data_IF_520070157312
#
_entry.id   IF_520070157312
#
_cell.length_a   1.000
_cell.length_b   1.000
_cell.length_c   1.000
_cell.angle_alpha   90.00
_cell.angle_beta   90.00
_cell.angle_gamma   90.00
#
_symmetry.space_group_name_H-M   'P 1'
#
loop_
_entity.id
_entity.type
_entity.pdbx_description
1 polymer ?
#
# COMPACT_ATOMS: atom_id res chain seq x y z
N UNK A 1 -8.64 6.79 -10.18
CA UNK A 1 -8.22 7.66 -10.44
C UNK A 1 -9.27 8.89 -10.05
N UNK A 2 -10.50 8.72 -9.80
CA UNK A 2 -11.75 9.81 -9.21
C UNK A 2 -11.50 10.66 -8.09
N UNK A 3 -10.70 10.43 -7.43
CA UNK A 3 -10.80 11.14 -5.74
C UNK A 3 -9.61 12.03 -5.87
N UNK A 4 -8.52 12.46 -6.95
CA UNK A 4 -7.64 13.00 -7.14
C UNK A 4 -8.24 14.32 -7.29
N UNK A 5 -7.80 15.38 -7.09
CA UNK A 5 -8.05 16.99 -7.50
C UNK A 5 -7.33 16.95 -8.98
N UNK A 6 -8.70 17.40 -9.96
CA UNK A 6 -8.24 17.71 -11.74
C UNK A 6 -7.25 18.35 -11.75
N UNK A 7 -6.85 19.40 -11.39
CA UNK A 7 -5.70 19.94 -11.30
C UNK A 7 -3.93 19.29 -11.08
N UNK A 8 -4.12 19.13 -10.01
CA UNK A 8 -2.62 17.60 -9.44
C UNK A 8 -2.65 16.62 -10.48
N UNK A 9 -4.30 15.97 -11.07
CA UNK A 9 -4.04 14.90 -12.22
C UNK A 9 -3.50 15.52 -13.29
N UNK A 10 -3.66 16.54 -13.63
CA UNK A 10 -3.48 16.99 -14.66
C UNK A 10 -1.76 17.95 -14.83
N UNK A 11 -1.47 18.11 -13.85
CA UNK A 11 -0.04 19.10 -13.84
C UNK A 11 1.25 18.41 -12.84
N UNK A 12 0.80 17.80 -11.78
CA UNK A 12 1.43 17.23 -10.95
C UNK A 12 2.21 15.59 -11.52
N UNK A 13 2.87 15.52 -12.14
CA UNK A 13 4.14 14.53 -12.89
C UNK A 13 3.85 13.46 -11.40
N UNK A 14 4.61 14.18 -9.78
CA UNK A 14 4.86 13.26 -9.04
C UNK A 14 3.60 12.51 -8.60
N UNK A 15 2.35 13.07 -8.20
CA UNK A 15 1.33 12.57 -7.68
C UNK A 15 0.63 11.79 -8.62
N UNK A 16 0.69 12.14 -10.31
CA UNK A 16 0.15 10.92 -10.96
C UNK A 16 0.71 9.67 -11.35
N UNK A 17 1.90 9.97 -11.44
CA UNK A 17 3.09 8.84 -10.86
C UNK A 17 3.13 7.67 -10.23
N UNK A 18 2.85 8.61 -8.73
CA UNK A 18 2.58 7.73 -7.50
C UNK A 18 1.15 7.15 -7.69
N UNK A 19 0.33 7.76 -8.32
CA UNK A 19 -0.98 7.06 -8.57
C UNK A 19 -1.03 6.12 -9.62
N UNK A 20 -0.12 5.66 -10.36
CA UNK A 20 -0.29 4.66 -11.15
C UNK A 20 0.54 3.57 -11.19
N UNK A 21 1.54 3.83 -9.99
CA UNK A 21 2.65 2.45 -9.26
C UNK A 21 1.21 1.48 -8.94
N UNK A 22 1.76 0.23 -9.74
CA UNK A 22 1.11 -0.80 -9.36
C UNK A 22 -0.26 -1.66 -9.04
N UNK A 23 -1.28 -2.30 -8.74
CA UNK A 23 -2.16 -2.49 -8.60
C UNK A 23 -3.08 -2.17 -6.95
N UNK A 24 -4.62 -1.97 -7.34
CA UNK A 24 -5.34 -2.14 -6.60
C UNK A 24 -5.88 -3.47 -6.02
N UNK A 25 -5.69 -3.97 -4.34
CA UNK A 25 -6.50 -5.04 -3.85
C UNK A 25 -7.70 -4.67 -3.29
N UNK A 26 -9.19 -5.69 -3.83
CA UNK A 26 -10.17 -5.16 -2.89
C UNK A 26 -10.48 -6.53 -1.78
N UNK A 27 -11.40 -6.16 -0.94
CA UNK A 27 -11.40 -6.90 -0.34
C UNK A 27 -12.39 -8.42 -0.85
N UNK A 28 -12.70 -9.14 -0.45
CA UNK A 28 -13.16 -10.30 -0.72
C UNK A 28 -14.97 -10.47 -0.07
N UNK A 29 -15.24 -9.22 0.98
CA UNK A 29 -16.75 -9.52 1.02
C UNK A 29 -16.26 -8.39 1.89
N UNK A 30 -17.70 -7.40 1.86
CA UNK A 30 -17.67 -6.45 2.87
C UNK A 30 -17.79 -6.65 4.27
N UNK A 31 -16.74 -5.74 5.46
CA UNK A 31 -16.96 -5.94 6.18
C UNK A 31 -16.26 -4.79 7.12
N UNK A 32 -16.91 -4.42 8.64
CA UNK A 32 -16.38 -3.56 9.40
C UNK A 32 -15.33 -4.32 10.80
N UNK A 33 -14.69 -3.21 11.10
CA UNK A 33 -13.86 -3.02 12.29
C UNK A 33 -14.12 -1.96 13.55
N UNK A 34 -14.20 -2.20 14.23
CA UNK A 34 -14.06 -1.40 15.42
C UNK A 34 -13.14 -1.67 16.67
N UNK A 35 -12.22 -0.89 16.95
CA UNK A 35 -11.38 -1.51 18.51
C UNK A 35 -12.07 -0.76 19.67
N UNK A 36 -12.44 -1.19 20.59
CA UNK A 36 -13.47 -0.90 21.92
C UNK A 36 -12.33 -0.96 23.01
N UNK A 37 -11.14 -0.70 22.69
CA UNK A 37 -9.98 -0.47 23.70
C UNK A 37 -9.50 -1.14 24.32
N UNK A 38 -10.40 -2.43 24.35
CA UNK A 38 -9.82 -3.58 24.71
C UNK A 38 -9.26 -4.26 23.65
N UNK A 39 -10.49 -5.25 23.07
CA UNK A 39 -10.75 -6.35 21.63
C UNK A 39 -11.26 -5.44 20.45
N UNK A 40 -10.32 -5.74 19.35
CA UNK A 40 -11.25 -5.60 18.28
C UNK A 40 -12.64 -6.23 17.98
N UNK A 41 -13.33 -5.49 17.46
CA UNK A 41 -14.72 -6.50 17.08
C UNK A 41 -15.10 -6.42 15.50
N UNK A 42 -15.73 -7.34 14.70
CA UNK A 42 -15.86 -7.19 13.42
C UNK A 42 -17.29 -7.48 13.30
N UNK A 43 -17.92 -6.96 11.82
CA UNK A 43 -19.01 -7.66 11.39
C UNK A 43 -18.81 -8.25 9.69
N UNK A 44 -19.22 -9.04 9.31
CA UNK A 44 -19.58 -9.02 7.51
C UNK A 44 -20.87 -8.64 7.27
N UNK A 45 -20.62 -8.32 6.14
CA UNK A 45 -21.79 -8.28 5.35
C UNK A 45 -22.88 -7.21 6.21
N UNK A 46 -23.64 -6.98 5.81
CA UNK A 46 -25.12 -6.82 6.50
C UNK A 46 -25.44 -7.08 7.94
N UNK A 47 -24.61 -7.88 8.88
CA UNK A 47 -24.57 -8.03 10.01
C UNK A 47 -25.00 -7.15 10.92
N UNK A 48 -25.91 -7.03 11.86
CA UNK A 48 -25.99 -5.93 12.78
C UNK A 48 -25.55 -6.38 14.20
N UNK A 49 -24.51 -7.81 14.40
CA UNK A 49 -24.33 -8.11 15.57
C UNK A 49 -22.88 -8.37 15.30
N UNK A 50 -22.13 -7.25 16.58
CA UNK A 50 -20.59 -7.29 16.47
C UNK A 50 -20.17 -8.30 16.77
N UNK A 51 -19.01 -9.20 16.18
CA UNK A 51 -18.33 -10.66 17.13
C UNK A 51 -16.80 -10.01 17.35
N UNK A 52 -16.28 -10.43 19.08
CA UNK A 52 -15.34 -10.13 18.82
C UNK A 52 -14.07 -11.30 17.94
N UNK A 53 -13.08 -10.37 17.79
CA UNK A 53 -12.47 -10.80 16.58
C UNK A 53 -11.11 -11.56 17.27
N UNK A 54 -10.68 -12.77 17.21
CA UNK A 54 -9.58 -13.26 17.55
C UNK A 54 -8.73 -13.88 16.26
N UNK A 55 -9.13 -14.93 15.62
CA UNK A 55 -9.25 -15.29 14.09
C UNK A 55 -10.07 -14.98 13.52
N UNK A 56 -10.38 -15.00 12.64
CA UNK A 56 -11.63 -15.42 11.28
C UNK A 56 -11.27 -15.53 9.67
N UNK A 57 -12.27 -16.47 9.87
CA UNK A 57 -12.54 -17.29 8.00
C UNK A 57 -13.28 -17.31 7.38
N UNK A 58 -13.27 -16.75 5.81
CA UNK A 58 -14.58 -16.43 5.30
C UNK A 58 -14.73 -18.19 4.57
N UNK A 59 -16.14 -18.80 5.30
CA UNK A 59 -16.42 -19.78 5.72
C UNK A 59 -16.20 -20.09 3.91
N UNK A 60 -17.08 -19.49 2.63
CA UNK A 60 -17.17 -20.00 1.25
C UNK A 60 -15.39 -19.93 0.84
N UNK A 61 -14.60 -19.21 1.20
CA UNK A 61 -13.18 -19.66 1.40
C UNK A 61 -12.48 -20.92 1.15
N UNK A 62 -13.13 -21.20 2.53
CA UNK A 62 -12.27 -22.26 3.13
C UNK A 62 -12.95 -23.35 2.30
N UNK A 63 -13.79 -23.45 2.14
CA UNK A 63 -14.76 -24.73 0.94
C UNK A 63 -14.10 -24.84 0.15
N UNK A 64 -14.24 -23.73 -0.44
CA UNK A 64 -13.25 -23.69 -1.93
C UNK A 64 -11.86 -24.11 -2.07
N UNK A 65 -10.77 -23.61 -1.43
CA UNK A 65 -10.00 -24.12 -0.85
C UNK A 65 -9.62 -25.55 -0.63
N UNK A 66 -10.58 -26.42 0.81
CA UNK A 66 -10.32 -27.87 0.84
C UNK A 66 -11.29 -28.50 -0.38
N UNK A 67 -12.17 -27.93 -1.26
CA UNK A 67 -12.42 -29.08 -2.47
C UNK A 67 -11.03 -28.74 -3.68
N UNK A 68 -10.48 -28.14 -3.76
CA UNK A 68 -9.37 -28.14 -4.96
C UNK A 68 -7.73 -28.20 -4.02
N UNK A 69 -7.49 -27.99 -3.16
CA UNK A 69 -6.07 -28.16 -1.90
C UNK A 69 -5.94 -29.72 -2.13
N UNK A 70 -4.66 -30.16 -2.15
CA UNK A 70 -4.07 -31.67 -1.90
C UNK A 70 -4.98 -31.43 -0.45
N UNK A 71 -5.06 -32.99 0.12
CA UNK A 71 -5.01 -33.10 1.98
C UNK A 71 -4.09 -32.49 2.94
N UNK A 72 -3.12 -32.63 2.06
CA UNK A 72 -1.46 -32.41 3.11
C UNK A 72 -1.44 -31.32 2.79
N UNK A 73 -2.45 -30.04 2.89
CA UNK A 73 -2.19 -29.10 3.20
C UNK A 73 -3.43 -28.13 3.38
N UNK A 74 -4.50 -28.99 3.78
CA UNK A 74 -5.74 -28.73 4.57
C UNK A 74 -5.47 -27.85 5.49
N UNK A 75 -4.73 -27.67 6.20
CA UNK A 75 -4.06 -27.13 7.72
C UNK A 75 -3.30 -25.99 7.21
N UNK A 76 -3.21 -25.24 5.91
CA UNK A 76 -2.12 -24.36 6.02
C UNK A 76 -3.12 -23.21 5.20
N UNK A 77 -4.62 -23.07 5.64
CA UNK A 77 -5.81 -22.15 4.86
C UNK A 77 -5.18 -20.73 5.87
N UNK A 78 -4.96 -19.51 5.46
CA UNK A 78 -4.97 -18.48 6.14
C UNK A 78 -6.16 -17.79 6.31
N UNK A 79 -6.19 -17.30 7.99
CA UNK A 79 -7.38 -16.74 8.24
C UNK A 79 -7.72 -14.63 7.27
N UNK A 80 -8.21 -15.02 7.31
CA UNK A 80 -8.98 -13.28 6.56
C UNK A 80 -8.88 -12.64 7.23
N UNK A 81 -9.33 -12.54 8.71
CA UNK A 81 -8.89 -11.36 9.73
C UNK A 81 -8.13 -12.34 10.80
N UNK A 82 -7.29 -11.53 11.02
CA UNK A 82 -6.26 -12.12 12.65
C UNK A 82 -6.23 -10.73 13.42
N UNK A 83 -6.19 -11.13 14.76
CA UNK A 83 -5.37 -9.95 15.81
C UNK A 83 -4.50 -10.50 16.42
N UNK A 84 -3.55 -8.98 16.24
CA UNK A 84 -2.04 -9.34 17.29
C UNK A 84 -2.45 -8.98 18.57
N UNK A 85 -1.35 -9.63 19.63
CA UNK A 85 -1.84 -9.70 21.25
C UNK A 85 -1.71 -8.12 21.52
N UNK A 86 -1.23 -7.07 20.71
CA UNK A 86 -1.31 -5.63 21.12
C UNK A 86 -2.71 -5.05 20.85
N UNK A 87 -4.15 -5.98 20.55
CA UNK A 87 -5.04 -5.80 20.93
C UNK A 87 -6.09 -4.47 19.79
N UNK A 88 -4.77 -4.05 19.16
CA UNK A 88 -5.45 -2.31 17.89
C UNK A 88 -4.93 -2.93 16.21
N UNK A 89 -4.10 -3.97 16.11
CA UNK A 89 -3.43 -4.43 15.36
C UNK A 89 -4.92 -5.41 14.36
N UNK A 90 -5.01 -5.54 13.24
CA UNK A 90 -5.60 -6.33 12.60
C UNK A 90 -4.44 -6.72 11.42
N UNK A 91 -4.49 -7.86 11.40
CA UNK A 91 -3.92 -8.65 9.87
C UNK A 91 -5.55 -8.65 9.17
N UNK A 92 -5.20 -8.25 7.88
CA UNK A 92 -6.31 -8.35 6.64
C UNK A 92 -5.54 -9.51 5.61
N UNK A 93 -5.42 -10.25 5.31
CA UNK A 93 -5.63 -11.15 4.10
C UNK A 93 -6.65 -11.09 2.72
N UNK A 94 -6.01 -10.95 1.77
CA UNK A 94 -7.17 -10.69 0.54
C UNK A 94 -7.47 -12.08 0.09
N UNK A 95 -6.73 -13.26 0.43
CA UNK A 95 -7.31 -14.43 -0.27
C UNK A 95 -6.74 -15.02 -1.62
N UNK A 96 -5.87 -13.86 -1.95
CA UNK A 96 -4.79 -14.42 -2.76
C UNK A 96 -2.99 -14.33 -1.98
N UNK A 97 -2.61 -14.98 -2.88
CA UNK A 97 -1.17 -15.35 -2.99
C UNK A 97 -0.18 -14.34 -3.64
N UNK A 98 0.63 -13.78 -3.12
CA UNK A 98 2.04 -13.35 -3.64
C UNK A 98 2.92 -13.99 -4.36
N UNK A 99 3.52 -13.82 -5.47
CA UNK A 99 4.95 -14.47 -6.07
C UNK A 99 5.21 -13.84 -6.95
N UNK A 100 6.69 -13.18 -6.71
CA UNK A 100 7.55 -12.64 -7.72
C UNK A 100 8.18 -13.18 -8.57
N UNK A 101 8.37 -12.86 -9.62
CA UNK A 101 9.87 -13.52 -10.91
C UNK A 101 10.76 -13.14 -9.98
N UNK A 102 12.45 -13.69 -10.49
CA UNK A 102 13.38 -13.40 -10.06
C UNK A 102 14.08 -11.93 -9.85
N UNK A 103 14.67 -10.90 -8.70
CA UNK A 103 15.15 -9.62 -9.59
C UNK A 103 13.47 -8.30 -9.01
N UNK A 104 12.75 -8.70 -9.07
CA UNK A 104 11.46 -8.42 -8.34
C UNK A 104 10.64 -8.49 -6.71
N UNK A 105 10.61 -7.94 -6.31
CA UNK A 105 10.03 -7.37 -5.18
C UNK A 105 8.70 -6.64 -4.69
N UNK A 106 7.89 -6.96 -4.28
CA UNK A 106 6.72 -5.82 -3.98
C UNK A 106 6.25 -4.99 -2.59
N UNK A 107 5.81 -3.92 -2.66
CA UNK A 107 5.64 -2.80 -1.82
C UNK A 107 4.22 -3.47 -1.56
N UNK A 108 3.59 -3.88 -0.81
CA UNK A 108 2.56 -4.03 -0.19
C UNK A 108 2.16 -2.62 0.73
N UNK A 109 1.14 -1.91 0.41
CA UNK A 109 0.82 -0.95 1.31
C UNK A 109 -0.39 0.13 1.24
N UNK A 110 -0.95 0.82 1.68
CA UNK A 110 -2.02 1.51 1.92
C UNK A 110 -2.27 2.08 0.46
N UNK A 111 -3.64 2.28 -0.18
CA UNK A 111 -3.47 2.84 -1.77
C UNK A 111 -3.28 4.40 -1.51
N UNK A 112 -2.52 4.60 -2.43
CA UNK A 112 -1.94 6.30 -2.55
C UNK A 112 -2.72 7.17 -3.21
N UNK A 113 -3.73 7.81 -2.46
CA UNK A 113 -3.92 8.79 -3.02
C UNK A 113 -5.42 8.93 -2.96
N UNK A 114 -5.93 7.34 -2.33
CA UNK A 114 -7.64 7.28 -1.91
C UNK A 114 -7.87 7.76 -0.76
N UNK A 115 -8.62 8.37 -0.73
CA UNK A 115 -9.33 8.68 0.40
C UNK A 115 -9.29 7.51 1.39
N UNK A 116 -9.58 7.15 2.28
CA UNK A 116 -9.53 6.13 3.16
C UNK A 116 -9.65 6.62 4.82
N UNK A 117 -10.54 5.81 5.30
CA UNK A 117 -10.47 6.22 6.85
C UNK A 117 -9.32 7.00 7.41
N UNK A 118 -9.62 7.99 8.11
CA UNK A 118 -8.36 8.51 8.56
C UNK A 118 -7.95 7.95 10.00
N UNK A 119 -8.98 6.68 10.47
CA UNK A 119 -8.65 6.09 12.21
C UNK A 119 -8.08 4.72 11.53
N UNK A 120 -7.34 4.63 10.87
CA UNK A 120 -6.56 3.81 10.42
C UNK A 120 -5.37 4.08 10.37
N UNK A 121 -4.32 3.41 10.36
CA UNK A 121 -2.93 3.75 10.03
C UNK A 121 -2.47 1.99 9.19
N UNK A 122 -1.93 2.13 8.27
CA UNK A 122 -1.11 1.24 7.19
C UNK A 122 0.36 0.56 7.93
N UNK A 123 0.22 -0.68 7.85
CA UNK A 123 1.68 -0.87 8.20
C UNK A 123 2.26 -1.70 6.58
N UNK A 124 3.15 -0.81 5.60
CA UNK A 124 3.35 -0.87 5.05
C UNK A 124 4.90 -1.92 4.96
N UNK A 125 4.65 -3.16 3.75
CA UNK A 125 5.94 -4.49 3.77
C UNK A 125 6.45 -3.97 2.65
N UNK A 126 7.66 -4.49 2.40
CA UNK A 126 8.45 -4.45 0.75
C UNK A 126 8.72 -6.54 1.09
N UNK A 127 8.10 -7.21 0.24
CA UNK A 127 7.88 -8.86 0.18
C UNK A 127 9.04 -9.30 -0.96
N UNK A 128 9.44 -10.04 -0.68
CA UNK A 128 10.89 -10.73 -1.63
C UNK A 128 9.45 -12.54 -1.82
N UNK A 129 9.07 -12.42 -2.66
CA UNK A 129 8.30 -13.76 -2.87
C UNK A 129 9.02 -14.61 -3.72
N UNK A 130 10.02 -14.11 -4.69
CA UNK A 130 10.65 -15.08 -5.59
C UNK A 130 10.98 -16.77 -5.14
N UNK A 131 11.45 -16.86 -3.44
CA UNK A 131 11.80 -18.15 -3.07
C UNK A 131 10.77 -18.46 -1.70
N UNK A 132 9.74 -17.73 -1.63
CA UNK A 132 8.69 -18.37 -0.84
C UNK A 132 7.31 -17.68 -1.38
N UNK A 133 6.23 -18.80 -1.31
CA UNK A 133 5.16 -18.24 -1.91
C UNK A 133 4.41 -17.40 -0.23
N UNK A 134 3.90 -16.49 -0.16
CA UNK A 134 3.15 -15.66 0.92
C UNK A 134 1.68 -15.05 0.70
N UNK A 135 0.65 -15.54 1.48
CA UNK A 135 -0.73 -14.91 1.39
C UNK A 135 -0.47 -13.04 1.40
N UNK A 136 -1.52 -12.69 0.76
CA UNK A 136 -1.18 -11.73 0.36
C UNK A 136 -2.07 -10.59 1.48
N UNK A 137 -1.08 -10.18 2.07
CA UNK A 137 -1.53 -9.59 3.53
C UNK A 137 -1.33 -8.10 3.41
N UNK A 138 -2.38 -7.25 4.20
CA UNK A 138 -1.72 -6.59 4.94
C UNK A 138 -2.43 -6.20 6.58
N UNK A 139 -1.27 -5.42 7.38
CA UNK A 139 -1.67 -5.18 8.59
C UNK A 139 -1.75 -3.55 9.03
N UNK A 140 -3.26 -3.23 9.92
CA UNK A 140 -3.70 -2.39 10.19
C UNK A 140 -3.43 -1.62 11.48
N UNK A 141 -3.20 -1.01 12.03
CA UNK A 141 -3.86 -0.37 13.24
C UNK A 141 -4.49 0.44 13.24
N UNK A 142 -5.68 0.43 14.38
CA UNK A 142 -6.72 1.47 14.56
C UNK A 142 -6.20 2.18 15.51
N UNK A 143 -6.86 3.15 15.02
CA UNK A 143 -6.15 4.34 16.14
C UNK A 143 -7.16 4.97 17.61
N UNK A 144 -8.57 4.75 16.62
CA UNK A 144 -9.26 5.62 17.72
C UNK A 144 -10.44 4.34 18.62
N UNK A 145 -10.50 4.40 19.48
CA UNK A 145 -11.33 3.64 20.11
C UNK A 145 -13.58 3.89 19.72
N UNK A 146 -13.89 2.84 19.93
CA UNK A 146 -15.73 3.11 19.73
C UNK A 146 -15.89 3.82 17.96
N UNK A 147 -15.14 3.82 17.27
CA UNK A 147 -15.49 4.10 16.35
C UNK A 147 -15.22 3.04 14.77
N UNK A 148 -16.56 2.84 14.18
CA UNK A 148 -16.56 2.07 12.97
C UNK A 148 -15.60 2.43 12.05
N UNK A 149 -15.08 1.12 11.13
CA UNK A 149 -14.70 1.58 10.05
C UNK A 149 -15.37 0.45 9.41
N UNK A 150 -15.29 1.38 8.21
CA UNK A 150 -16.00 0.09 6.81
C UNK A 150 -14.93 0.34 5.97
N UNK A 151 -15.02 -1.30 5.77
CA UNK A 151 -14.72 -1.86 4.50
C UNK A 151 -15.53 -2.30 3.12
N UNK A 152 -15.85 -1.39 2.03
CA UNK A 152 -16.96 -1.88 1.30
C UNK A 152 -16.44 -2.52 0.23
N UNK A 153 -16.52 -3.35 -0.65
CA UNK A 153 -16.25 -4.43 -2.03
C UNK A 153 -15.92 -3.01 -3.02
N UNK A 154 -16.14 -2.09 -3.21
CA UNK A 154 -15.40 -0.78 -4.33
C UNK A 154 -14.18 -0.07 -3.79
N UNK A 155 -13.85 0.05 -2.28
CA UNK A 155 -12.63 0.50 -2.06
C UNK A 155 -11.71 -0.02 -2.27
N UNK A 156 -10.35 0.17 -2.26
CA UNK A 156 -9.70 -1.11 -1.97
C UNK A 156 -8.78 -0.80 -0.47
N UNK A 157 -9.13 -2.03 -0.24
CA UNK A 157 -7.86 -2.59 1.49
C UNK A 157 -6.13 -1.99 1.24
N UNK A 158 -5.72 -2.23 -0.10
CA UNK A 158 -4.53 -2.17 0.14
C UNK A 158 -3.87 -2.07 -1.90
N UNK A 159 -2.58 -1.67 -2.06
CA UNK A 159 -1.69 -1.36 -3.22
C UNK A 159 -0.90 -2.15 -3.80
N UNK A 160 -0.49 -3.20 -4.08
CA UNK A 160 0.53 -3.39 -4.21
C UNK A 160 1.65 -2.89 -5.57
N UNK A 161 2.61 -2.80 -5.44
CA UNK A 161 3.85 -1.99 -6.36
C UNK A 161 4.99 -2.88 -6.77
N UNK A 162 5.42 -3.22 -7.51
CA UNK A 162 6.54 -3.95 -8.09
C UNK A 162 7.49 -2.91 -7.74
N UNK A 163 8.70 -3.75 -7.29
CA UNK A 163 10.23 -2.66 -7.12
C UNK A 163 11.09 -3.79 -7.83
N UNK A 164 12.22 -3.02 -7.99
CA UNK A 164 13.58 -4.16 -7.95
C UNK A 164 14.38 -4.87 -6.91
N UNK A 165 14.59 -5.64 -6.81
CA UNK A 165 14.96 -6.15 -5.30
C UNK A 165 16.27 -5.89 -4.79
N UNK A 166 16.84 -4.59 -5.80
CA UNK A 166 18.22 -3.81 -4.97
C UNK A 166 17.40 -3.21 -3.92
N UNK A 167 16.27 -2.43 -4.14
CA UNK A 167 15.47 -1.93 -2.77
C UNK A 167 15.62 -2.44 -1.44
N UNK A 168 16.34 -4.10 -1.21
CA UNK A 168 16.20 -5.01 -0.38
C UNK A 168 17.83 -5.31 0.14
N UNK A 169 18.57 -4.50 -0.41
CA UNK A 169 19.59 -3.98 -0.06
C UNK A 169 20.40 -3.85 1.47
N UNK A 170 20.81 -4.24 2.34
CA UNK A 170 21.05 -3.51 3.37
C UNK A 170 22.28 -2.12 3.60
N UNK A 171 22.58 -1.75 2.44
CA UNK A 171 23.60 -0.77 2.27
C UNK A 171 22.68 0.37 1.87
N UNK A 172 22.49 1.26 3.04
CA UNK A 172 22.13 2.67 3.07
C UNK A 172 22.75 3.65 2.43
N UNK A 173 22.01 3.69 1.12
CA UNK A 173 22.39 4.81 0.54
C UNK A 173 22.26 6.14 1.44
N UNK A 174 23.77 6.74 1.58
CA UNK A 174 23.93 8.17 3.02
C UNK A 174 22.67 9.10 1.92
N UNK A 175 21.94 9.59 2.87
CA UNK A 175 20.92 10.42 2.73
C UNK A 175 22.15 11.83 2.84
N UNK A 176 22.60 12.79 2.06
CA UNK A 176 23.08 13.43 2.17
C UNK A 176 21.88 14.67 3.31
N UNK A 177 22.04 14.98 4.39
CA UNK A 177 21.50 16.55 4.65
C UNK A 177 22.66 17.60 5.02
N UNK A 178 21.97 18.85 4.29
CA UNK A 178 23.61 19.66 4.83
C UNK A 178 22.42 20.78 5.95
N UNK A 179 22.85 21.24 6.61
CA UNK A 179 22.50 22.53 7.33
C UNK A 179 22.39 23.65 6.38
N UNK A 180 21.60 24.88 6.34
CA UNK A 180 21.19 25.82 6.11
C UNK A 180 22.64 27.10 5.51
N UNK A 181 23.55 26.84 6.65
CA UNK A 181 24.44 27.77 7.06
C UNK A 181 25.99 26.97 6.13
N UNK A 182 25.67 25.38 5.92
CA UNK A 182 26.67 24.70 5.67
C UNK A 182 26.46 24.72 3.40
N UNK A 183 25.51 25.17 3.09
CA UNK A 183 25.16 25.33 2.06
C UNK A 183 25.78 26.04 1.00
N UNK A 184 26.74 25.27 0.36
CA UNK A 184 27.58 26.51 -0.94
C UNK A 184 26.55 26.99 -1.49
N UNK A 185 27.43 28.31 -2.64
CA UNK A 185 27.20 29.24 -3.48
C UNK A 185 25.97 28.49 -4.69
N UNK A 186 27.07 27.37 -5.21
CA UNK A 186 26.00 27.11 -6.01
C UNK A 186 24.61 26.36 -6.05
N UNK A 187 24.54 25.60 -4.50
CA UNK A 187 23.22 25.12 -4.23
C UNK A 187 21.97 26.47 -4.06
N UNK A 188 22.86 27.69 -3.25
CA UNK A 188 21.45 28.64 -3.80
C UNK A 188 21.46 28.94 -5.38
N UNK A 189 22.17 28.88 -6.28
CA UNK A 189 22.38 29.52 -7.45
C UNK A 189 21.65 28.19 -8.30
N UNK A 190 21.19 27.07 -7.38
CA UNK A 190 20.30 25.92 -8.16
C UNK A 190 18.77 26.01 -7.52
N UNK A 191 18.86 26.25 -6.61
CA UNK A 191 17.70 26.56 -6.01
C UNK A 191 16.75 28.12 -6.51
N UNK A 192 17.66 28.98 -6.39
CA UNK A 192 16.80 30.07 -7.54
C UNK A 192 16.97 29.86 -8.31
N UNK A 193 17.30 29.20 -9.16
CA UNK A 193 16.89 28.90 -10.87
C UNK A 193 16.10 27.82 -11.09
N UNK A 194 15.86 26.85 -9.67
CA UNK A 194 14.56 26.25 -10.01
C UNK A 194 13.25 26.99 -9.38
N UNK A 195 13.41 27.61 -8.70
CA UNK A 195 12.40 28.48 -8.29
C UNK A 195 11.77 29.50 -9.20
N UNK A 196 12.81 30.15 -10.03
CA UNK A 196 12.34 31.10 -11.17
C UNK A 196 11.87 30.29 -12.23
N UNK A 197 12.37 29.04 -12.56
CA UNK A 197 11.36 28.29 -13.35
C UNK A 197 10.66 27.54 -13.12
N UNK A 198 9.87 27.43 -12.03
CA UNK A 198 8.99 27.05 -11.52
C UNK A 198 7.60 28.25 -11.54
N UNK A 199 8.41 29.68 -11.09
CA UNK A 199 7.18 30.38 -11.14
C UNK A 199 7.28 30.95 -12.43
N UNK A 200 7.61 30.95 -13.27
CA UNK A 200 7.78 31.99 -14.86
C UNK A 200 7.64 30.46 -15.56
N UNK A 201 7.77 29.53 -15.46
CA UNK A 201 7.14 28.24 -16.19
C UNK A 201 5.16 28.23 -16.35
N UNK A 202 4.93 28.20 -17.66
CA UNK A 202 3.26 27.88 -17.77
C UNK A 202 3.07 26.45 -16.93
N UNK A 203 1.77 26.44 -16.32
CA UNK A 203 1.19 25.12 -15.73
C UNK A 203 1.79 23.76 -16.22
N UNK A 204 2.49 22.89 -15.79
CA UNK A 204 2.77 21.64 -16.04
C UNK A 204 4.10 21.89 -16.92
N UNK A 205 5.10 23.16 -17.00
CA UNK A 205 6.31 22.98 -17.57
C UNK A 205 7.00 21.93 -16.90
N UNK A 206 6.84 21.71 -15.62
CA UNK A 206 7.78 20.85 -14.31
C UNK A 206 7.52 19.03 -15.04
N UNK A 207 6.12 18.46 -15.20
CA UNK A 207 5.95 17.29 -15.26
C UNK A 207 5.86 17.14 -16.76
N UNK A 208 6.38 18.16 -17.81
CA UNK A 208 6.88 18.07 -19.20
C UNK A 208 8.22 17.66 -19.04
N UNK A 209 9.26 18.25 -18.37
CA UNK A 209 10.33 18.46 -18.27
C UNK A 209 10.83 16.77 -17.48
N UNK A 210 9.91 16.23 -16.65
CA UNK A 210 9.81 15.51 -15.88
C UNK A 210 9.73 13.80 -16.90
N UNK A 211 8.79 14.06 -17.23
CA UNK A 211 8.44 13.14 -18.70
C UNK A 211 9.68 13.15 -19.13
N UNK A 212 10.47 13.96 -19.97
CA UNK A 212 11.09 13.86 -20.97
C UNK A 212 12.74 13.24 -20.27
N UNK A 213 12.64 13.79 -18.82
CA UNK A 213 14.33 12.73 -18.16
C UNK A 213 13.82 11.18 -17.58
N UNK A 214 12.45 11.48 -17.63
CA UNK A 214 12.03 9.37 -17.49
C UNK A 214 12.49 8.40 -18.27
N UNK A 215 12.38 9.16 -19.84
CA UNK A 215 12.66 8.97 -20.94
C UNK A 215 14.19 8.20 -21.21
N UNK A 216 14.87 8.99 -20.63
CA UNK A 216 15.83 8.61 -20.35
C UNK A 216 16.96 7.33 -19.39
N UNK A 217 15.89 7.29 -18.48
CA UNK A 217 16.46 5.78 -17.43
C UNK A 217 16.31 4.92 -18.30
N UNK A 218 17.15 4.00 -18.36
CA UNK A 218 16.71 2.77 -19.08
C UNK A 218 15.61 2.02 -18.22
N UNK A 219 14.78 1.40 -18.93
CA UNK A 219 13.72 0.39 -18.91
C UNK A 219 14.12 -0.36 -17.97
N UNK A 220 13.78 -0.79 -16.91
CA UNK A 220 13.83 -2.41 -16.66
C UNK A 220 13.94 -3.67 -17.88
N UNK A 221 15.01 -3.82 -18.01
CA UNK A 221 15.01 -4.88 -18.41
C UNK A 221 14.00 -6.45 -18.50
N UNK A 222 12.98 -5.82 -19.65
CA UNK A 222 12.24 -7.21 -20.01
C UNK A 222 13.23 -8.36 -20.19
N UNK A 223 13.33 -9.31 -19.48
CA UNK A 223 13.94 -10.60 -19.96
C UNK A 223 12.90 -11.34 -20.00
#
# INVERSE_FOLDING_TARGET
MGTLPTRAHQYCEGVTTASRQGWYVFPPTRFDLMWTGNEVVFKIGDSQDWTVLDRFYLQDSVESFLAHAPESVHDCYPSFLDVFPEGNIVQICSGYALQSDPGVCYMVRGPINVPMSGNIQHYEAIIDSSWHLSPLIINIRILQQNKPIHFPLHQPIMQVVPLPTSVLAKEQLQAESFQLDELQADFWDAWKRSYDDRNAGQPGSYARKQRTIARSYCPIMAG
#
